data_IF_289428385894
#
_entry.id   IF_289428385894
#
_cell.length_a   1.000
_cell.length_b   1.000
_cell.length_c   1.000
_cell.angle_alpha   90.00
_cell.angle_beta   90.00
_cell.angle_gamma   90.00
#
_symmetry.space_group_name_H-M   'P 1'
#
loop_
_entity.id
_entity.type
_entity.pdbx_description
1 polymer ?
#
# COMPACT_ATOMS: atom_id res chain seq x y z
N UNK A 1 -15.85 -24.25 -51.31
CA UNK A 1 -14.76 -23.09 -50.79
C UNK A 1 -14.71 -22.25 -49.11
N UNK A 2 -13.65 -23.01 -48.84
CA UNK A 2 -13.09 -22.59 -47.69
C UNK A 2 -12.18 -21.05 -47.76
N UNK A 3 -12.68 -19.67 -47.47
CA UNK A 3 -11.61 -18.95 -47.52
C UNK A 3 -11.09 -18.62 -46.07
N UNK A 4 -9.73 -18.59 -46.34
CA UNK A 4 -8.66 -18.34 -45.53
C UNK A 4 -8.25 -17.30 -43.74
N UNK A 5 -7.83 -17.51 -42.92
CA UNK A 5 -8.38 -17.24 -41.55
C UNK A 5 -6.67 -16.52 -41.22
N UNK A 6 -6.05 -15.98 -42.50
CA UNK A 6 -5.09 -15.13 -42.59
C UNK A 6 -4.40 -14.25 -43.34
N UNK A 7 -5.14 -12.78 -42.75
CA UNK A 7 -5.17 -11.73 -43.28
C UNK A 7 -5.36 -10.53 -41.81
N UNK A 8 -5.14 -11.01 -41.11
CA UNK A 8 -5.41 -9.89 -40.00
C UNK A 8 -4.33 -9.55 -39.07
N UNK A 9 -3.28 -10.35 -38.97
CA UNK A 9 -2.10 -9.43 -38.34
C UNK A 9 -1.42 -8.79 -38.26
N UNK A 10 -1.80 -7.48 -38.14
CA UNK A 10 -1.30 -6.52 -38.46
C UNK A 10 -0.10 -6.24 -37.28
N UNK A 11 1.15 -6.08 -38.15
CA UNK A 11 2.47 -6.02 -37.10
C UNK A 11 2.49 -5.05 -36.52
N UNK A 12 2.41 -5.59 -34.57
CA UNK A 12 3.07 -4.81 -33.82
C UNK A 12 4.25 -4.44 -33.52
N UNK A 13 5.00 -3.29 -33.49
CA UNK A 13 6.30 -2.93 -33.76
C UNK A 13 6.83 -4.07 -32.31
N UNK A 14 8.13 -4.41 -32.56
CA UNK A 14 8.29 -5.24 -31.49
C UNK A 14 9.16 -4.26 -30.64
N UNK A 15 8.64 -4.40 -29.10
CA UNK A 15 9.24 -3.74 -27.72
C UNK A 15 10.83 -4.53 -28.40
N UNK A 16 11.51 -3.20 -27.78
CA UNK A 16 13.13 -3.67 -27.58
C UNK A 16 13.15 -4.44 -26.88
N UNK A 17 14.18 -5.45 -27.17
CA UNK A 17 14.83 -6.63 -26.19
C UNK A 17 15.03 -6.23 -24.90
N UNK A 18 14.95 -5.32 -24.47
CA UNK A 18 15.93 -4.94 -22.67
C UNK A 18 16.46 -6.41 -22.09
N UNK A 19 17.74 -6.66 -22.52
CA UNK A 19 18.89 -7.52 -21.68
C UNK A 19 18.59 -7.07 -20.46
N UNK A 20 18.39 -7.73 -19.43
CA UNK A 20 18.32 -7.50 -17.67
C UNK A 20 19.49 -7.00 -17.42
N UNK A 21 19.55 -6.25 -16.98
CA UNK A 21 21.60 -5.66 -16.50
C UNK A 21 21.91 -6.93 -15.90
N UNK A 22 23.19 -7.01 -16.67
CA UNK A 22 23.85 -8.24 -16.04
C UNK A 22 24.15 -7.67 -14.66
N UNK A 23 23.81 -9.14 -13.71
CA UNK A 23 24.08 -9.39 -12.65
C UNK A 23 25.63 -9.54 -11.81
N UNK A 24 26.38 -7.83 -12.09
CA UNK A 24 27.34 -7.69 -11.61
C UNK A 24 27.33 -7.78 -10.00
N UNK A 25 27.12 -8.40 -9.12
CA UNK A 25 27.88 -8.53 -7.72
C UNK A 25 27.95 -7.30 -7.27
N UNK A 26 27.57 -6.41 -7.19
CA UNK A 26 27.56 -5.09 -6.14
C UNK A 26 28.13 -6.24 -5.04
N UNK A 27 29.18 -6.11 -4.48
CA UNK A 27 29.88 -7.21 -3.81
C UNK A 27 29.56 -5.99 -2.33
N UNK A 28 28.86 -6.80 -1.09
CA UNK A 28 28.13 -5.49 -0.67
C UNK A 28 29.73 -5.26 0.32
N UNK A 29 29.98 -3.86 0.36
CA UNK A 29 31.59 -3.51 1.39
C UNK A 29 30.71 -3.96 2.69
N UNK A 30 31.60 -5.17 3.06
CA UNK A 30 31.57 -5.31 4.28
C UNK A 30 32.26 -4.09 5.07
N UNK A 31 31.85 -3.68 5.77
CA UNK A 31 31.76 -2.69 6.55
C UNK A 31 33.13 -2.76 7.69
N UNK A 32 34.08 -2.04 8.07
CA UNK A 32 35.10 -2.53 8.94
C UNK A 32 34.97 -3.58 10.44
N UNK A 33 35.09 -4.41 10.05
CA UNK A 33 35.24 -5.62 11.44
C UNK A 33 34.75 -4.79 12.98
N UNK A 34 33.85 -4.64 14.08
CA UNK A 34 33.29 -3.79 14.65
C UNK A 34 32.92 -3.14 14.87
N UNK A 35 31.94 -2.78 13.82
CA UNK A 35 31.01 -1.52 13.86
C UNK A 35 29.73 -2.34 14.54
N UNK A 36 29.21 -1.76 14.80
CA UNK A 36 27.88 -1.90 15.67
C UNK A 36 27.18 -2.19 14.28
N UNK A 37 26.54 -3.31 14.09
CA UNK A 37 25.36 -3.61 12.92
C UNK A 37 24.15 -2.64 13.64
N UNK A 38 23.38 -1.72 12.70
CA UNK A 38 22.79 -1.09 12.55
C UNK A 38 21.75 -1.55 11.85
N UNK A 39 20.02 -1.36 12.05
CA UNK A 39 18.70 -1.40 11.86
C UNK A 39 18.36 0.06 11.63
N UNK A 40 17.85 0.00 9.95
CA UNK A 40 16.63 1.14 10.04
C UNK A 40 15.64 0.76 9.98
N UNK A 41 14.70 1.71 10.68
CA UNK A 41 13.55 1.39 10.50
C UNK A 41 12.50 2.88 10.38
N UNK A 42 11.45 2.17 9.09
CA UNK A 42 11.12 3.29 8.29
C UNK A 42 10.21 3.89 9.36
N UNK A 43 10.41 5.58 9.43
CA UNK A 43 8.89 6.23 9.81
C UNK A 43 7.51 5.80 8.92
N UNK A 44 6.50 5.93 9.85
CA UNK A 44 5.33 5.84 9.31
C UNK A 44 4.56 7.27 9.09
N UNK A 45 3.40 7.83 8.43
CA UNK A 45 2.79 9.23 8.34
C UNK A 45 1.67 8.54 8.07
N UNK A 46 0.13 8.16 8.93
CA UNK A 46 -0.81 7.64 8.69
C UNK A 46 -1.30 9.18 8.65
N UNK A 47 -2.81 10.15 7.65
CA UNK A 47 -3.37 11.03 7.95
C UNK A 47 -4.60 10.70 7.99
N UNK A 48 -5.55 10.44 9.10
CA UNK A 48 -7.20 10.39 8.74
C UNK A 48 -7.70 11.58 8.72
N UNK A 49 -8.58 11.32 7.62
CA UNK A 49 -9.22 13.13 7.32
C UNK A 49 -10.83 12.66 7.89
N UNK A 50 -11.70 13.56 8.21
CA UNK A 50 -12.66 13.27 8.45
C UNK A 50 -13.26 14.64 8.63
N UNK A 51 -14.41 14.75 7.35
CA UNK A 51 -15.20 15.49 6.68
C UNK A 51 -14.32 17.29 6.64
N UNK A 52 -14.92 17.43 7.66
CA UNK A 52 -14.65 19.26 7.95
C UNK A 52 -13.61 19.14 8.72
N UNK A 53 -13.59 18.09 9.11
CA UNK A 53 -12.30 18.60 10.71
C UNK A 53 -11.08 18.59 10.27
N UNK A 54 -10.16 18.89 10.83
CA UNK A 54 -8.72 19.42 10.87
C UNK A 54 -8.27 17.25 10.74
N UNK A 55 -7.18 17.25 9.85
CA UNK A 55 -6.87 15.88 9.93
C UNK A 55 -5.88 15.76 10.29
N UNK A 56 -6.35 14.36 11.43
CA UNK A 56 -5.85 13.63 12.52
C UNK A 56 -4.42 13.10 12.00
N UNK A 57 -3.52 13.20 12.45
CA UNK A 57 -2.19 13.09 11.80
C UNK A 57 -1.23 11.92 12.72
N UNK A 58 -1.04 10.71 12.76
CA UNK A 58 -0.41 9.73 13.54
C UNK A 58 0.63 9.82 13.04
N UNK A 59 1.82 9.18 13.76
CA UNK A 59 3.67 8.93 12.90
C UNK A 59 3.88 7.79 13.96
N UNK A 60 4.06 6.73 13.28
CA UNK A 60 4.59 5.46 13.66
C UNK A 60 5.62 4.97 13.58
N UNK A 61 6.35 3.88 13.89
CA UNK A 61 7.36 3.07 13.48
C UNK A 61 7.46 1.47 13.70
N UNK A 62 7.71 0.88 12.75
CA UNK A 62 7.51 -0.60 13.10
C UNK A 62 8.91 -1.39 13.64
N UNK A 63 8.87 -1.82 15.43
CA UNK A 63 10.08 -1.97 15.61
C UNK A 63 10.32 -3.67 15.35
N UNK A 64 11.57 -3.95 14.09
CA UNK A 64 11.41 -5.27 14.24
C UNK A 64 12.13 -5.91 15.00
N UNK A 65 12.09 -5.18 16.62
CA UNK A 65 12.61 -6.28 17.59
C UNK A 65 11.64 -6.76 18.16
N UNK A 66 10.87 -6.08 18.50
CA UNK A 66 9.41 -6.40 19.11
C UNK A 66 8.03 -6.92 18.43
N UNK A 67 8.42 -6.67 16.61
CA UNK A 67 7.12 -6.96 15.90
C UNK A 67 5.97 -6.45 15.57
N UNK A 68 6.16 -5.05 16.38
CA UNK A 68 5.15 -3.96 16.43
C UNK A 68 5.08 -2.75 15.96
N UNK A 69 4.17 -2.05 15.11
CA UNK A 69 3.98 -0.30 15.10
C UNK A 69 3.94 0.04 16.38
N UNK A 70 4.54 1.24 16.66
CA UNK A 70 5.07 1.79 17.72
C UNK A 70 4.69 3.48 17.63
N UNK A 71 4.03 3.79 18.43
CA UNK A 71 4.25 5.37 18.55
C UNK A 71 5.82 6.02 18.15
N UNK A 72 6.02 7.31 17.52
CA UNK A 72 7.60 7.29 17.28
C UNK A 72 8.14 7.76 18.66
N UNK A 73 7.44 9.03 19.67
CA UNK A 73 8.00 9.00 20.52
C UNK A 73 8.46 7.95 21.59
N UNK A 74 8.11 6.54 21.62
CA UNK A 74 8.20 5.09 22.24
C UNK A 74 9.54 5.35 22.00
N UNK A 75 10.23 5.28 20.75
CA UNK A 75 11.51 5.18 20.33
C UNK A 75 12.36 5.87 21.37
N UNK A 76 12.42 7.26 22.37
CA UNK A 76 13.00 7.90 22.59
C UNK A 76 13.54 7.27 24.24
N UNK A 77 13.25 6.26 24.85
CA UNK A 77 13.24 5.45 25.86
C UNK A 77 13.73 4.07 26.00
N UNK A 78 14.27 3.95 24.11
CA UNK A 78 14.32 2.18 23.94
C UNK A 78 15.58 2.18 24.07
N UNK A 79 16.45 1.37 24.81
CA UNK A 79 17.87 0.92 25.06
C UNK A 79 18.30 0.59 23.71
N UNK A 80 17.97 0.18 22.68
CA UNK A 80 18.46 0.05 21.04
C UNK A 80 18.52 1.48 20.49
N UNK A 81 18.60 2.38 20.29
CA UNK A 81 18.18 3.89 19.96
C UNK A 81 19.29 4.42 19.64
N UNK A 82 19.97 4.50 18.53
CA UNK A 82 21.37 4.87 17.71
C UNK A 82 20.49 5.98 17.47
N UNK A 83 19.76 6.30 16.95
CA UNK A 83 19.59 8.15 16.09
C UNK A 83 18.01 7.83 15.90
N UNK A 84 17.36 8.98 16.42
CA UNK A 84 15.94 9.78 15.79
C UNK A 84 16.53 10.51 14.44
N UNK A 85 15.37 10.51 13.77
CA UNK A 85 15.01 11.39 12.26
C UNK A 85 15.16 13.09 12.97
N UNK A 86 15.88 13.78 12.62
CA UNK A 86 15.64 15.45 12.12
C UNK A 86 14.28 15.55 12.54
N UNK A 87 13.39 15.31 11.10
CA UNK A 87 12.62 15.68 10.73
C UNK A 87 11.49 14.40 10.01
N UNK A 88 10.37 14.30 10.51
CA UNK A 88 9.21 13.54 9.96
C UNK A 88 8.58 13.53 8.49
N UNK A 89 9.38 15.12 7.93
CA UNK A 89 9.03 14.52 6.58
C UNK A 89 10.23 13.98 5.15
N UNK A 90 9.38 13.55 4.27
CA UNK A 90 9.97 12.55 3.78
C UNK A 90 9.86 11.36 4.01
N UNK A 91 11.59 10.72 3.72
CA UNK A 91 11.80 9.03 3.94
C UNK A 91 12.66 9.26 5.39
N UNK A 92 12.21 9.45 6.27
CA UNK A 92 12.75 9.33 7.57
C UNK A 92 13.23 8.17 8.38
N UNK A 93 14.08 7.79 8.87
CA UNK A 93 14.18 6.57 9.23
C UNK A 93 14.57 6.85 11.12
N UNK A 94 13.81 5.66 12.43
CA UNK A 94 15.16 5.65 13.13
C UNK A 94 15.82 4.54 13.00
N UNK A 95 17.19 4.78 13.66
CA UNK A 95 18.15 3.70 13.49
C UNK A 95 18.53 3.23 15.03
N UNK A 96 18.19 2.04 14.75
CA UNK A 96 18.72 1.31 16.30
C UNK A 96 19.64 0.16 16.43
N UNK A 97 20.10 -0.46 16.95
CA UNK A 97 21.25 -1.28 17.06
C UNK A 97 20.48 -2.90 16.56
N UNK A 98 21.47 -3.39 16.21
CA UNK A 98 20.68 -4.51 15.42
C UNK A 98 21.65 -5.59 16.47
N UNK A 99 20.48 -6.82 16.62
CA UNK A 99 20.85 -8.42 17.36
C UNK A 99 21.09 -8.62 16.12
N UNK A 100 21.85 -8.84 15.99
CA UNK A 100 22.95 -9.82 15.25
C UNK A 100 21.79 -10.32 13.85
N UNK A 101 21.81 -9.75 12.74
CA UNK A 101 20.50 -9.63 11.14
C UNK A 101 21.84 -11.02 10.85
N UNK A 102 21.79 -12.55 10.78
CA UNK A 102 22.09 -13.19 9.89
C UNK A 102 21.74 -12.68 8.53
N UNK A 103 22.29 -12.53 7.84
CA UNK A 103 22.26 -12.35 5.85
C UNK A 103 22.29 -13.41 5.24
N UNK A 104 20.76 -14.14 4.72
CA UNK A 104 20.55 -14.54 4.43
C UNK A 104 20.79 -14.47 2.90
N UNK A 105 21.80 -15.99 2.24
CA UNK A 105 22.18 -16.19 0.54
C UNK A 105 20.74 -15.65 -0.43
N UNK A 106 21.18 -15.43 -1.11
CA UNK A 106 20.56 -15.27 -2.20
C UNK A 106 19.07 -16.11 -2.42
N UNK A 107 18.16 -15.61 -1.63
CA UNK A 107 17.01 -16.91 -1.95
C UNK A 107 16.23 -17.06 -2.92
N UNK A 108 15.28 -18.21 -3.71
CA UNK A 108 15.10 -17.89 -5.09
C UNK A 108 13.78 -16.64 -4.41
N UNK A 109 12.47 -16.07 -5.44
CA UNK A 109 11.64 -15.37 -5.26
C UNK A 109 10.70 -15.66 -4.54
N UNK A 110 10.13 -16.63 -4.11
CA UNK A 110 9.41 -17.50 -3.42
C UNK A 110 9.95 -17.37 -1.93
N UNK A 111 10.80 -18.01 -1.59
CA UNK A 111 11.36 -17.67 -0.30
C UNK A 111 11.57 -16.37 0.33
N UNK A 112 11.81 -15.55 -0.52
CA UNK A 112 11.46 -14.17 0.12
C UNK A 112 10.65 -13.13 0.54
N UNK A 113 9.19 -13.68 -0.73
CA UNK A 113 8.22 -13.57 -0.35
C UNK A 113 7.33 -14.04 0.32
N UNK A 114 8.22 -14.91 1.11
CA UNK A 114 7.87 -15.81 1.85
C UNK A 114 8.24 -15.34 3.37
N UNK A 115 9.36 -14.26 3.58
CA UNK A 115 10.08 -13.59 4.65
C UNK A 115 10.20 -12.48 5.18
N UNK A 116 9.73 -11.32 3.77
CA UNK A 116 9.80 -10.09 4.03
C UNK A 116 7.98 -10.18 4.47
N UNK A 117 8.14 -9.13 5.58
CA UNK A 117 6.79 -8.62 6.49
C UNK A 117 6.04 -7.26 5.55
N UNK A 118 4.78 -7.45 5.69
CA UNK A 118 4.60 -6.24 5.12
C UNK A 118 4.42 -4.63 5.88
N UNK A 119 5.24 -4.97 7.24
CA UNK A 119 5.39 -3.53 8.17
C UNK A 119 7.36 -3.50 7.13
N UNK A 120 7.47 -4.22 5.90
CA UNK A 120 8.76 -3.70 5.36
C UNK A 120 8.31 -2.88 4.21
N UNK A 121 7.77 -3.31 3.20
CA UNK A 121 7.36 -2.77 1.89
C UNK A 121 5.77 -1.93 1.87
N UNK A 122 5.31 -2.03 2.94
CA UNK A 122 4.09 -1.05 2.61
C UNK A 122 4.33 0.50 3.46
N UNK A 123 3.57 1.14 2.42
CA UNK A 123 3.40 2.58 2.20
C UNK A 123 3.87 3.02 3.76
N UNK A 124 5.24 3.78 3.70
CA UNK A 124 5.34 4.72 4.62
C UNK A 124 3.95 6.16 4.96
N UNK A 125 3.71 6.29 3.83
CA UNK A 125 2.50 7.61 3.90
C UNK A 125 1.62 7.10 3.25
N UNK A 126 0.24 7.43 3.74
CA UNK A 126 -0.99 6.82 3.23
C UNK A 126 -2.21 7.44 4.12
N UNK A 127 -3.29 7.62 3.22
CA UNK A 127 -4.77 8.65 4.19
C UNK A 127 -5.67 7.45 4.06
N UNK A 128 -6.05 7.59 5.49
CA UNK A 128 -7.28 7.01 5.69
C UNK A 128 -8.81 8.14 5.71
N UNK A 129 -9.87 7.82 5.81
CA UNK A 129 -11.01 8.42 5.73
C UNK A 129 -12.04 8.03 6.71
N UNK A 130 -12.55 8.38 7.63
CA UNK A 130 -14.21 8.44 8.35
C UNK A 130 -15.02 8.16 7.10
N UNK A 131 -16.14 7.51 7.97
CA UNK A 131 -17.42 6.75 6.95
C UNK A 131 -17.59 8.16 6.58
N UNK A 132 -18.17 9.20 7.46
CA UNK A 132 -18.70 10.47 7.05
C UNK A 132 -18.12 11.70 6.29
N UNK A 133 -16.72 11.33 5.75
CA UNK A 133 -16.06 11.92 4.81
C UNK A 133 -16.78 12.04 3.77
N UNK A 134 -16.87 13.56 2.94
CA UNK A 134 -17.75 13.88 1.51
C UNK A 134 -17.05 12.72 0.75
N UNK A 135 -18.00 12.61 -0.49
CA UNK A 135 -17.44 12.05 -1.63
C UNK A 135 -16.13 13.30 -2.29
N UNK A 136 -16.56 14.86 -2.36
CA UNK A 136 -15.47 15.13 -3.40
C UNK A 136 -14.23 14.85 -2.68
N UNK A 137 -14.05 15.14 -1.35
CA UNK A 137 -13.08 14.93 -0.72
C UNK A 137 -12.19 13.67 -0.92
N UNK A 138 -12.98 12.62 -1.31
CA UNK A 138 -12.53 11.13 -2.06
C UNK A 138 -12.23 11.46 -3.39
N UNK A 139 -12.91 12.10 -4.19
CA UNK A 139 -12.69 12.58 -5.23
C UNK A 139 -10.98 13.05 -5.71
N UNK A 140 -10.72 14.36 -4.69
CA UNK A 140 -9.29 14.70 -4.55
C UNK A 140 -8.52 14.22 -4.03
N UNK A 141 -8.57 13.02 -3.26
CA UNK A 141 -7.80 12.40 -2.48
C UNK A 141 -7.15 11.00 -3.78
N UNK A 142 -8.62 10.41 -4.63
CA UNK A 142 -8.37 9.73 -5.30
C UNK A 142 -7.39 10.02 -6.19
N UNK A 143 -8.15 10.85 -6.91
CA UNK A 143 -8.07 11.47 -8.63
C UNK A 143 -6.31 12.44 -8.47
N UNK A 144 -6.76 13.44 -7.79
CA UNK A 144 -5.70 14.42 -7.31
C UNK A 144 -4.41 14.33 -6.92
N UNK A 145 -4.48 13.76 -6.06
CA UNK A 145 -3.07 13.01 -5.27
C UNK A 145 -2.69 11.55 -5.68
N UNK A 146 -3.40 10.90 -6.70
CA UNK A 146 -3.54 9.83 -6.78
C UNK A 146 -3.37 8.71 -6.14
N UNK A 147 -4.10 8.77 -4.88
CA UNK A 147 -4.10 7.72 -4.41
C UNK A 147 -4.59 6.28 -5.00
N UNK A 148 -4.12 5.10 -4.21
CA UNK A 148 -4.39 3.87 -5.31
C UNK A 148 -6.08 3.60 -4.49
N UNK A 149 -5.99 3.89 -2.87
CA UNK A 149 -7.39 3.44 -2.53
C UNK A 149 -7.19 4.11 -0.91
N UNK A 150 -8.40 4.72 -0.34
CA UNK A 150 -8.66 4.82 0.82
C UNK A 150 -9.18 4.08 1.85
N UNK A 151 -8.61 3.46 2.95
CA UNK A 151 -9.23 2.11 3.90
C UNK A 151 -10.10 3.26 4.53
N UNK A 152 -11.45 2.95 5.19
CA UNK A 152 -12.66 3.81 6.04
C UNK A 152 -12.55 3.14 7.22
N UNK A 153 -12.00 3.73 8.04
CA UNK A 153 -12.23 3.98 9.45
C UNK A 153 -13.18 3.95 10.09
N UNK A 154 -13.11 3.07 11.80
CA UNK A 154 -14.22 3.17 12.67
C UNK A 154 -13.60 4.77 13.91
N UNK A 155 -14.16 5.22 14.84
CA UNK A 155 -13.32 6.00 15.76
C UNK A 155 -11.91 5.50 16.20
N UNK A 156 -12.03 4.18 16.40
CA UNK A 156 -11.12 3.36 17.09
C UNK A 156 -9.96 3.24 15.80
N UNK A 157 -9.94 3.54 14.77
CA UNK A 157 -9.13 3.48 13.91
C UNK A 157 -9.11 2.08 13.08
N UNK A 158 -10.20 1.16 13.42
CA UNK A 158 -10.15 0.17 12.77
C UNK A 158 -10.92 0.20 11.31
N UNK A 159 -10.17 -0.75 10.24
CA UNK A 159 -10.95 -0.90 8.74
C UNK A 159 -12.26 -1.25 8.98
N UNK A 160 -13.39 -0.65 8.43
CA UNK A 160 -14.48 -0.94 8.31
C UNK A 160 -15.00 -0.83 6.83
N UNK A 161 -13.97 -0.52 5.66
CA UNK A 161 -13.90 -0.30 4.51
C UNK A 161 -12.76 -0.05 3.48
N UNK A 162 -13.28 0.15 2.35
CA UNK A 162 -12.22 0.65 1.25
C UNK A 162 -12.54 1.15 0.27
N UNK A 163 -12.33 2.42 -0.26
CA UNK A 163 -12.69 3.31 -1.37
C UNK A 163 -11.35 3.47 -2.31
N UNK A 164 -11.76 2.48 -3.58
CA UNK A 164 -10.74 2.54 -4.43
C UNK A 164 -11.28 3.76 -5.79
N UNK A 165 -10.55 3.81 -6.37
CA UNK A 165 -10.82 4.56 -8.27
C UNK A 165 -11.84 3.90 -8.82
N UNK A 166 -11.41 2.32 -8.80
CA UNK A 166 -12.90 1.66 -9.27
C UNK A 166 -14.03 1.94 -8.39
N UNK A 167 -13.78 1.99 -7.36
CA UNK A 167 -15.40 1.95 -6.30
C UNK A 167 -16.27 3.57 -7.31
N UNK A 168 -14.91 4.43 -7.49
CA UNK A 168 -16.06 5.71 -7.71
C UNK A 168 -16.52 5.79 -9.26
N UNK A 169 -15.52 5.08 -10.17
CA UNK A 169 -15.84 5.15 -11.94
C UNK A 169 -16.74 3.68 -11.73
N UNK A 170 -17.39 2.79 -10.76
CA UNK A 170 -18.58 2.04 -11.29
C UNK A 170 -19.97 2.82 -10.71
N UNK A 171 -19.45 3.45 -9.44
CA UNK A 171 -21.14 4.27 -9.21
C UNK A 171 -21.34 5.23 -10.35
N UNK A 172 -20.81 6.03 -11.15
CA UNK A 172 -20.99 6.94 -12.07
C UNK A 172 -21.68 6.17 -13.05
N UNK A 173 -20.86 4.75 -13.33
CA UNK A 173 -21.83 4.33 -14.37
C UNK A 173 -23.10 4.02 -14.07
N UNK A 174 -23.31 3.16 -13.06
CA UNK A 174 -24.50 2.88 -12.17
C UNK A 174 -25.31 4.10 -11.90
N UNK A 175 -25.15 5.05 -11.82
CA UNK A 175 -25.97 6.68 -11.87
C UNK A 175 -26.31 7.28 -13.42
N UNK A 176 -25.57 6.73 -14.43
CA UNK A 176 -25.54 7.05 -16.31
C UNK A 176 -27.03 6.16 -16.66
N UNK A 177 -27.07 5.00 -16.05
CA UNK A 177 -27.36 4.19 -16.95
C UNK A 177 -29.12 4.07 -17.01
N UNK A 178 -29.69 5.07 -16.18
CA UNK A 178 -31.28 4.90 -15.60
C UNK A 178 -32.32 5.60 -16.75
N UNK A 179 -32.20 5.76 -18.27
CA UNK A 179 -32.97 5.85 -19.08
C UNK A 179 -32.96 4.74 -20.37
N UNK A 180 -33.56 3.14 -19.85
CA UNK A 180 -33.80 2.40 -20.13
C UNK A 180 -34.39 1.31 -19.82
N UNK A 181 -35.07 0.96 -19.00
CA UNK A 181 -35.86 -0.02 -18.98
C UNK A 181 -36.66 -0.58 -17.50
N UNK A 182 -37.66 -0.91 -17.77
CA UNK A 182 -39.16 -0.98 -16.91
C UNK A 182 -38.61 -2.12 -15.94
N UNK A 183 -38.95 -2.14 -14.25
CA UNK A 183 -39.45 -3.48 -13.84
C UNK A 183 -38.28 -4.57 -12.38
N UNK A 184 -37.86 -3.40 -11.76
CA UNK A 184 -38.10 -4.54 -10.42
C UNK A 184 -38.02 -3.54 -8.85
N UNK A 185 -38.48 -3.32 -8.13
CA UNK A 185 -38.19 -1.97 -6.82
C UNK A 185 -37.90 -2.94 -5.76
N UNK A 186 -36.65 -3.22 -5.85
CA UNK A 186 -35.31 -3.62 -4.20
C UNK A 186 -33.83 -3.24 -4.37
N UNK A 187 -33.59 -2.32 -5.34
CA UNK A 187 -32.12 -1.77 -5.45
C UNK A 187 -32.71 -0.17 -4.53
N UNK A 188 -31.73 0.04 -3.36
CA UNK A 188 -31.93 1.35 -3.41
C UNK A 188 -31.07 2.24 -4.21
N UNK A 189 -31.80 3.08 -4.72
CA UNK A 189 -31.19 3.88 -5.52
C UNK A 189 -30.48 4.92 -5.03
N UNK A 190 -28.98 4.93 -4.74
CA UNK A 190 -28.32 5.97 -4.34
C UNK A 190 -28.45 7.08 -5.33
N UNK A 191 -29.10 7.94 -5.85
CA UNK A 191 -28.36 9.33 -6.43
C UNK A 191 -27.33 9.89 -5.74
N UNK A 192 -26.50 10.01 -6.28
CA UNK A 192 -24.83 10.26 -5.82
C UNK A 192 -25.20 12.06 -5.78
N UNK A 193 -25.63 12.27 -5.26
CA UNK A 193 -25.85 13.91 -4.41
C UNK A 193 -24.15 14.27 -4.16
N UNK A 194 -23.82 15.24 -4.68
CA UNK A 194 -22.44 15.95 -4.21
C UNK A 194 -22.15 15.43 -2.52
N UNK A 195 -23.13 14.92 -1.57
CA UNK A 195 -23.10 15.22 -0.43
C UNK A 195 -22.85 13.54 0.52
N UNK A 196 -22.94 12.69 -1.02
CA UNK A 196 -22.23 11.40 -0.72
C UNK A 196 -21.42 11.18 0.42
N UNK A 197 -21.38 10.24 1.06
CA UNK A 197 -20.29 9.90 2.12
C UNK A 197 -19.51 8.48 1.63
N UNK A 198 -18.34 8.59 2.01
CA UNK A 198 -17.27 7.49 2.20
C UNK A 198 -17.98 6.31 2.34
N UNK A 199 -18.86 6.50 3.62
CA UNK A 199 -19.49 5.06 3.93
C UNK A 199 -21.04 4.60 2.79
N UNK A 200 -21.20 5.30 2.19
CA UNK A 200 -22.02 5.23 1.48
C UNK A 200 -21.43 4.29 -0.05
N UNK A 201 -20.27 4.80 -0.44
CA UNK A 201 -19.79 4.54 -1.68
C UNK A 201 -18.77 3.49 -1.68
N UNK A 202 -18.27 3.05 -0.62
CA UNK A 202 -16.83 1.95 -0.07
C UNK A 202 -17.69 0.58 -0.17
N UNK A 203 -16.40 -0.12 -0.93
CA UNK A 203 -16.53 -1.70 -0.93
C UNK A 203 -16.76 -2.09 0.92
N UNK A 204 -17.30 -2.69 1.71
CA UNK A 204 -17.34 -3.37 3.08
C UNK A 204 -17.01 -4.73 2.97
N UNK A 205 -16.61 -4.89 4.44
CA UNK A 205 -15.90 -6.23 4.82
C UNK A 205 -14.25 -6.00 3.98
N UNK A 206 -13.51 -5.29 4.14
CA UNK A 206 -12.00 -5.15 3.39
C UNK A 206 -11.53 -6.30 3.96
N UNK A 207 -10.29 -7.03 3.14
CA UNK A 207 -9.36 -8.26 3.80
C UNK A 207 -8.27 -7.51 4.35
N UNK A 208 -8.39 -7.12 5.45
CA UNK A 208 -6.82 -6.86 5.94
C UNK A 208 -5.70 -7.96 6.19
N UNK A 209 -4.22 -7.66 6.44
CA UNK A 209 -3.82 -8.34 6.55
C UNK A 209 -2.84 -7.36 7.79
N UNK A 210 -1.93 -8.56 8.90
CA UNK A 210 -1.14 -7.99 10.10
C UNK A 210 0.18 -7.52 9.18
N UNK A 211 0.50 -6.32 10.32
CA UNK A 211 1.74 -6.10 10.05
C UNK A 211 2.98 -6.85 9.59
N UNK A 212 2.90 -8.18 10.26
CA UNK A 212 3.71 -8.79 10.39
C UNK A 212 3.84 -9.84 9.02
N UNK A 213 2.80 -10.11 8.51
CA UNK A 213 2.34 -11.18 7.47
C UNK A 213 3.41 -11.00 6.46
N UNK A 214 3.89 -12.14 5.69
CA UNK A 214 4.57 -12.23 4.55
C UNK A 214 3.84 -11.60 3.52
N UNK A 215 4.84 -10.78 3.01
CA UNK A 215 4.56 -10.42 1.47
C UNK A 215 3.45 -10.98 0.52
N UNK A 216 4.15 -12.33 0.30
CA UNK A 216 2.78 -13.69 -0.47
C UNK A 216 2.11 -13.58 -0.49
N UNK A 217 1.18 -13.38 1.18
CA UNK A 217 0.53 -13.40 1.25
C UNK A 217 -0.97 -12.29 0.71
N UNK A 218 -0.52 -11.13 0.76
CA UNK A 218 -0.51 -9.78 0.13
C UNK A 218 -0.75 -9.98 -1.12
N UNK A 219 -0.04 -10.55 -1.78
CA UNK A 219 0.39 -10.97 -3.43
C UNK A 219 -1.03 -11.71 -3.54
N UNK A 220 -1.06 -13.08 -3.11
CA UNK A 220 -1.83 -13.72 -3.05
C UNK A 220 -3.76 -12.78 -2.90
N UNK A 221 -3.74 -12.16 -2.11
CA UNK A 221 -5.03 -11.33 -2.03
C UNK A 221 -5.19 -10.38 -3.32
N UNK A 222 -4.30 -9.79 -3.36
CA UNK A 222 -4.83 -8.87 -4.52
C UNK A 222 -4.64 -9.48 -6.17
N UNK A 223 -4.05 -10.78 -6.25
CA UNK A 223 -4.36 -11.60 -7.39
C UNK A 223 -5.96 -12.59 -7.30
N UNK A 224 -6.38 -12.62 -6.22
CA UNK A 224 -7.34 -13.88 -5.62
C UNK A 224 -8.47 -12.97 -6.00
N UNK A 225 -8.55 -12.00 -5.33
CA UNK A 225 -9.70 -10.39 -5.06
C UNK A 225 -9.67 -9.78 -6.02
N UNK A 226 -10.29 -9.26 -6.64
CA UNK A 226 -10.38 -7.89 -7.29
C UNK A 226 -10.41 -6.59 -6.51
N UNK A 227 -9.09 -6.47 -6.05
CA UNK A 227 -8.86 -5.35 -5.00
C UNK A 227 -7.17 -5.10 -5.23
N UNK A 228 -6.66 -3.83 -5.52
CA UNK A 228 -5.59 -3.27 -6.24
C UNK A 228 -4.92 -2.87 -4.82
N UNK A 229 -5.87 -3.11 -3.58
CA UNK A 229 -5.16 -2.50 -1.85
C UNK A 229 -5.62 -3.22 -0.80
N UNK A 230 -4.49 -3.37 -0.01
CA UNK A 230 -4.64 -4.44 0.86
C UNK A 230 -4.52 -3.40 2.23
N UNK A 231 -5.28 -3.13 3.20
CA UNK A 231 -4.90 -2.39 4.29
C UNK A 231 -4.07 -3.25 5.33
N UNK A 232 -2.91 -2.73 5.69
CA UNK A 232 -1.90 -3.88 7.04
C UNK A 232 -2.48 -2.94 8.21
N UNK A 233 -2.74 -3.79 9.24
CA UNK A 233 -3.37 -3.31 10.59
C UNK A 233 -2.35 -3.70 11.84
N UNK A 234 -2.18 -3.04 12.88
CA UNK A 234 -1.06 -3.61 13.76
C UNK A 234 -1.88 -4.24 14.76
N UNK A 235 -1.00 -4.69 15.87
CA UNK A 235 -1.62 -5.62 17.10
C UNK A 235 -3.24 -5.64 17.69
N UNK A 236 -3.45 -3.51 17.46
CA UNK A 236 -4.68 -2.89 18.16
C UNK A 236 -5.73 -3.23 17.14
N UNK A 237 -5.62 -3.87 16.08
CA UNK A 237 -6.57 -3.26 14.79
C UNK A 237 -6.28 -1.73 13.95
N UNK A 238 -5.46 -1.15 14.47
CA UNK A 238 -6.06 0.02 13.39
C UNK A 238 -5.07 -0.12 12.40
N UNK A 239 -5.64 0.37 11.28
CA UNK A 239 -4.58 0.63 10.64
C UNK A 239 -3.31 1.04 10.16
N UNK A 240 -1.74 0.51 10.04
CA UNK A 240 -0.48 0.84 10.30
C UNK A 240 -0.13 1.15 8.49
N UNK A 241 -0.71 0.71 8.01
CA UNK A 241 0.34 1.07 6.49
C UNK A 241 -1.08 0.32 5.39
N UNK A 242 -0.46 0.21 3.95
CA UNK A 242 -1.21 0.31 2.77
C UNK A 242 -0.34 -0.29 1.77
N UNK A 243 -0.55 -1.48 2.16
CA UNK A 243 -0.02 -2.59 0.00
C UNK A 243 -0.67 -2.73 -1.07
N UNK A 244 -0.08 -1.96 -1.81
CA UNK A 244 -1.04 -2.19 -3.23
C UNK A 244 0.03 -2.84 -4.18
N UNK A 245 -1.13 -3.15 -5.54
CA UNK A 245 -0.59 -4.07 -6.51
C UNK A 245 0.89 -3.04 -7.21
N UNK A 246 0.90 -1.49 -7.23
CA UNK A 246 2.05 -0.88 -7.41
C UNK A 246 3.15 -1.30 -6.61
N UNK A 247 3.32 -1.43 -5.27
CA UNK A 247 3.66 -1.46 -4.33
C UNK A 247 4.18 -3.06 -4.41
N UNK A 248 3.75 -3.75 -5.06
CA UNK A 248 4.16 -5.42 -5.29
C UNK A 248 4.56 -5.35 -6.30
N UNK A 249 4.39 -4.56 -7.75
CA UNK A 249 5.24 -4.21 -8.85
C UNK A 249 6.36 -3.88 -8.78
N UNK A 250 6.31 -3.03 -7.81
CA UNK A 250 8.14 -2.38 -7.62
C UNK A 250 8.89 -3.24 -6.74
N UNK A 251 8.44 -4.05 -6.15
CA UNK A 251 8.94 -4.81 -5.39
C UNK A 251 9.79 -5.85 -6.29
N UNK A 252 8.78 -6.56 -7.24
CA UNK A 252 9.12 -7.69 -8.28
C UNK A 252 10.31 -7.04 -8.98
N UNK A 253 10.25 -5.22 -9.51
CA UNK A 253 10.94 -5.39 -10.52
C UNK A 253 12.65 -5.03 -9.81
N UNK A 254 12.33 -4.67 -8.58
CA UNK A 254 13.54 -4.09 -7.49
C UNK A 254 14.31 -6.23 -7.08
N UNK A 255 13.82 -6.89 -7.01
CA UNK A 255 14.15 -8.15 -6.93
C UNK A 255 14.93 -8.79 -8.65
N UNK A 256 14.58 -8.31 -9.29
CA UNK A 256 14.90 -8.16 -10.43
C UNK A 256 16.01 -8.01 -11.10
N UNK A 257 16.60 -6.96 -9.90
CA UNK A 257 17.47 -5.92 -10.22
C UNK A 257 17.07 -4.35 -11.16
N UNK A 258 16.57 -4.04 -10.93
CA UNK A 258 16.05 -3.02 -11.88
C UNK A 258 15.74 -1.83 -10.58
N UNK A 259 16.60 -0.88 -10.87
CA UNK A 259 16.36 0.66 -9.88
C UNK A 259 14.88 1.10 -10.54
N UNK A 260 13.88 1.11 -9.13
CA UNK A 260 12.72 1.75 -9.03
C UNK A 260 13.22 2.76 -8.22
N UNK A 261 12.88 4.21 -8.90
CA UNK A 261 12.43 5.26 -8.30
C UNK A 261 11.39 5.36 -7.22
N UNK A 262 11.32 6.16 -5.97
CA UNK A 262 10.03 6.26 -5.62
C UNK A 262 9.38 7.36 -5.76
N UNK A 263 7.96 7.36 -6.49
CA UNK A 263 7.60 8.93 -6.63
C UNK A 263 7.36 9.55 -6.13
N UNK A 264 8.01 10.84 -5.91
CA UNK A 264 8.67 11.57 -5.41
C UNK A 264 9.88 12.39 -4.72
N UNK A 265 10.82 11.93 -5.46
CA UNK A 265 12.30 12.21 -5.11
C UNK A 265 12.73 13.58 -5.95
#
# INVERSE_FOLDING_TARGET
MTRDRRELEGELPHAPRHTPPNRTKVSAMAGPPGAPQTIRNPVRTKVTLDGDGEPEREVSVFCKIRGQSLPLDACKGCARLVAMPESTAGHADVTCQASSITTAKAADFAEKAARISLSELGRRRFACVKRTTPFTTLETLLLDDELAALPVVDDDERPIGIVTREDLLRRERDGADEVTSTELPHATHVDLHPDATAGEVMTPHVHVLPEDAPISFALALLAMENTDAVPIVGDRGHVTGLFTSRDAVRWVAQELGYVVHEPGG
#
